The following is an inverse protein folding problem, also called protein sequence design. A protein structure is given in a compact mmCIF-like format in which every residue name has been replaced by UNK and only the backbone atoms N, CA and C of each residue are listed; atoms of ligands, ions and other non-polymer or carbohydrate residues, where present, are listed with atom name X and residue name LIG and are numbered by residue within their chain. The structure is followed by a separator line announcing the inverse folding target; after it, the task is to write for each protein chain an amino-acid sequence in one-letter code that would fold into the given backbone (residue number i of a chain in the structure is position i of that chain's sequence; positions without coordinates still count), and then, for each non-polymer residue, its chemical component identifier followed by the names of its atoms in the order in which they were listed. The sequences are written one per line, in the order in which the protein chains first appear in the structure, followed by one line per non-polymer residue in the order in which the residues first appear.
data_IF_116643478524
#
_entry.id   IF_116643478524
#
_cell.length_a   1.000
_cell.length_b   1.000
_cell.length_c   1.000
_cell.angle_alpha   90.00
_cell.angle_beta   90.00
_cell.angle_gamma   90.00
#
_symmetry.space_group_name_H-M   'P 1'
#
loop_
_entity.id
_entity.type
_entity.pdbx_description
1 polymer ?
#
# COMPACT_ATOMS: atom_id res chain seq x y z
N UNK A 1 -18.86 0.63 -9.20
CA UNK A 1 -17.49 -0.09 -10.14
C UNK A 1 -17.06 -0.58 -9.03
N UNK A 2 -16.20 -1.68 -8.67
CA UNK A 2 -15.44 -1.72 -7.65
C UNK A 2 -14.11 -1.49 -8.54
N UNK A 3 -12.98 -0.71 -8.42
CA UNK A 3 -11.75 -0.68 -8.96
C UNK A 3 -11.05 -1.56 -8.85
N UNK A 4 -10.61 -2.69 -10.19
CA UNK A 4 -9.56 -3.55 -10.37
C UNK A 4 -8.21 -2.60 -10.07
N UNK A 5 -7.47 -3.20 -9.67
CA UNK A 5 -6.40 -3.10 -8.81
C UNK A 5 -5.22 -2.40 -9.94
N UNK A 6 -5.38 -0.97 -9.69
CA UNK A 6 -4.84 0.40 -10.59
C UNK A 6 -4.03 0.52 -9.83
N UNK A 7 -2.71 0.98 -11.07
CA UNK A 7 -1.55 1.47 -10.81
C UNK A 7 -1.92 2.93 -10.47
N UNK A 8 -1.08 3.14 -9.41
CA UNK A 8 -1.77 4.21 -8.69
C UNK A 8 -0.62 5.62 -9.41
N UNK A 9 -0.96 6.72 -9.76
CA UNK A 9 -0.03 7.82 -9.99
C UNK A 9 1.13 7.96 -9.35
N UNK A 10 2.11 7.81 -9.50
CA UNK A 10 3.71 7.64 -8.84
C UNK A 10 4.08 8.89 -9.32
N UNK A 11 4.92 9.73 -8.72
CA UNK A 11 5.53 10.68 -9.36
C UNK A 11 7.16 9.95 -9.08
N UNK A 12 8.12 10.47 -9.78
CA UNK A 12 9.59 10.31 -9.05
C UNK A 12 9.92 10.40 -8.13
N UNK A 13 10.34 9.35 -7.50
CA UNK A 13 11.26 9.48 -6.02
C UNK A 13 12.80 9.45 -6.23
N UNK A 14 13.19 10.78 -5.75
CA UNK A 14 14.60 10.95 -6.17
C UNK A 14 15.03 10.92 -5.20
N UNK A 15 16.32 10.70 -4.74
CA UNK A 15 17.35 11.10 -3.53
C UNK A 15 17.39 9.82 -2.59
N UNK A 16 18.74 9.56 -1.79
CA UNK A 16 19.30 8.37 -1.26
C UNK A 16 18.16 7.77 -0.20
N UNK A 17 17.65 8.79 0.94
CA UNK A 17 16.76 8.93 1.82
C UNK A 17 15.62 7.69 1.33
N UNK A 18 14.85 8.37 0.26
CA UNK A 18 13.62 7.78 -0.43
C UNK A 18 13.95 6.57 -0.69
N UNK A 19 14.96 5.73 -1.19
CA UNK A 19 15.24 5.12 -1.89
C UNK A 19 15.86 4.03 -0.52
N UNK A 20 16.63 4.33 -0.10
CA UNK A 20 16.68 3.68 1.77
C UNK A 20 14.98 3.00 2.23
N UNK A 21 14.64 3.80 2.44
CA UNK A 21 12.94 3.43 2.71
C UNK A 21 12.29 2.74 1.74
N UNK A 22 12.22 2.63 0.82
CA UNK A 22 12.17 1.90 0.14
C UNK A 22 12.29 0.36 0.13
N UNK A 23 13.76 0.29 0.13
CA UNK A 23 14.32 -0.87 0.25
C UNK A 23 14.24 -1.59 1.91
N UNK A 24 13.99 -0.94 2.79
CA UNK A 24 13.82 -1.25 4.10
C UNK A 24 11.84 -1.76 4.22
N UNK A 25 11.60 -1.05 3.40
CA UNK A 25 10.01 -1.61 3.38
C UNK A 25 9.78 -2.92 2.64
N UNK A 26 10.26 -3.03 1.39
CA UNK A 26 10.62 -4.28 0.68
C UNK A 26 11.28 -5.35 1.40
N UNK A 27 12.31 -4.90 2.07
CA UNK A 27 12.75 -6.53 3.48
C UNK A 27 11.60 -6.96 4.00
N UNK A 28 11.14 -5.58 4.76
CA UNK A 28 9.94 -5.97 6.09
C UNK A 28 9.01 -6.76 5.52
N UNK A 29 8.68 -6.21 4.14
CA UNK A 29 7.66 -7.05 3.11
C UNK A 29 8.13 -8.55 2.91
N UNK A 30 9.22 -8.93 2.64
CA UNK A 30 9.93 -10.02 2.49
C UNK A 30 9.86 -11.19 3.48
N UNK A 31 9.87 -10.63 4.87
CA UNK A 31 9.98 -11.37 6.18
C UNK A 31 8.66 -11.28 6.29
N UNK A 32 9.19 -12.85 6.51
CA UNK A 32 7.37 -13.78 7.34
C UNK A 32 6.93 -13.51 8.62
N UNK A 33 8.54 -12.84 9.83
CA UNK A 33 7.43 -12.62 10.95
C UNK A 33 7.43 -11.15 10.85
N UNK A 34 7.00 -10.41 10.01
CA UNK A 34 6.43 -9.06 9.69
C UNK A 34 5.00 -8.84 9.17
N UNK A 35 4.27 -8.52 10.25
CA UNK A 35 2.57 -8.51 10.52
C UNK A 35 1.68 -7.19 10.04
N UNK A 36 2.73 -6.28 10.39
CA UNK A 36 2.21 -4.66 9.94
C UNK A 36 3.64 -3.99 10.27
N UNK A 37 3.55 -2.86 9.24
CA UNK A 37 4.64 -2.18 8.49
C UNK A 37 4.17 -0.62 9.02
N UNK A 38 4.71 0.14 9.24
CA UNK A 38 4.46 1.12 9.73
C UNK A 38 5.12 2.62 9.23
N UNK A 39 4.66 3.59 8.39
CA UNK A 39 5.84 4.37 7.77
C UNK A 39 5.62 5.92 8.28
N UNK A 40 6.08 5.92 9.36
CA UNK A 40 5.79 7.67 10.67
C UNK A 40 6.95 8.63 9.97
N UNK A 41 6.76 9.56 10.67
CA UNK A 41 7.31 10.90 10.31
C UNK A 41 7.33 12.01 9.90
N UNK A 42 8.05 13.09 9.89
CA UNK A 42 6.63 15.13 9.82
C UNK A 42 6.08 14.55 8.79
N UNK A 43 5.17 15.98 8.18
CA UNK A 43 4.15 15.92 7.39
C UNK A 43 4.84 16.33 5.94
N UNK A 44 4.60 16.46 4.98
CA UNK A 44 5.06 16.71 3.76
C UNK A 44 6.21 15.55 3.08
N UNK A 45 7.00 14.87 3.96
CA UNK A 45 8.13 13.98 3.97
C UNK A 45 8.23 13.14 2.86
N UNK A 46 6.94 12.41 2.01
CA UNK A 46 6.75 11.57 1.19
C UNK A 46 6.27 10.04 1.73
N UNK A 47 5.74 9.95 2.97
CA UNK A 47 5.73 8.99 3.13
C UNK A 47 4.74 8.20 2.63
N UNK A 48 3.28 8.74 1.63
CA UNK A 48 2.30 8.38 1.07
C UNK A 48 3.27 8.05 -0.26
N UNK A 49 3.95 8.74 -1.08
CA UNK A 49 4.64 8.62 -1.88
C UNK A 49 5.49 7.29 -1.93
N UNK A 50 6.18 7.15 -0.82
CA UNK A 50 6.85 5.52 -0.62
C UNK A 50 6.06 3.95 -1.01
N UNK A 51 4.62 4.45 -0.13
CA UNK A 51 3.85 3.00 -0.28
C UNK A 51 2.85 3.19 -1.69
N UNK A 52 3.17 4.29 -2.37
CA UNK A 52 2.62 4.11 -4.00
C UNK A 52 3.49 3.47 -5.01
N UNK A 53 4.77 3.84 -4.31
CA UNK A 53 5.94 3.05 -5.16
C UNK A 53 6.29 1.33 -4.60
N UNK A 54 5.84 0.99 -3.73
CA UNK A 54 5.54 0.01 -2.81
C UNK A 54 4.37 -1.26 -3.57
N UNK A 55 3.02 -0.07 -3.61
CA UNK A 55 2.20 -1.16 -3.96
C UNK A 55 2.04 -1.10 -5.88
N UNK A 56 2.94 -0.07 -6.58
CA UNK A 56 2.94 -0.34 -7.85
C UNK A 56 3.79 -1.50 -8.19
N UNK A 57 4.68 -1.91 -7.36
CA UNK A 57 5.53 -2.74 -7.39
C UNK A 57 5.20 -3.89 -7.09
N UNK A 58 4.31 -4.39 -5.96
CA UNK A 58 3.67 -5.64 -5.18
C UNK A 58 2.77 -6.02 -6.69
N UNK A 59 1.96 -5.06 -7.61
CA UNK A 59 1.14 -5.18 -8.74
C UNK A 59 1.95 -5.71 -10.02
N UNK A 60 2.99 -5.50 -9.95
CA UNK A 60 4.16 -5.79 -11.47
C UNK A 60 4.60 -7.24 -11.07
N UNK A 61 5.13 -7.14 -9.72
CA UNK A 61 6.27 -8.23 -9.36
C UNK A 61 5.05 -9.58 -8.79
N UNK A 62 4.12 -9.51 -9.01
CA UNK A 62 2.71 -10.23 -7.97
C UNK A 62 3.28 -11.54 -8.12
N UNK A 63 4.07 -12.58 -7.13
CA UNK A 63 4.07 -13.56 -6.77
C UNK A 63 4.27 -14.14 -5.59
N UNK A 64 4.47 -13.23 -4.49
CA UNK A 64 3.86 -12.96 -3.36
C UNK A 64 2.84 -12.94 -2.25
N UNK A 65 1.48 -12.05 -3.56
CA UNK A 65 0.65 -11.50 -2.48
C UNK A 65 -0.42 -12.00 -3.54
N UNK A 66 -1.77 -12.60 -3.17
CA UNK A 66 -2.69 -12.82 -4.44
C UNK A 66 -3.77 -11.79 -3.95
N UNK A 67 -3.55 -11.19 -3.32
CA UNK A 67 -4.26 -9.32 -3.47
C UNK A 67 -3.77 -8.17 -2.77
N UNK A 68 -3.59 -7.01 -3.63
CA UNK A 68 -2.69 -5.97 -3.15
C UNK A 68 -4.25 -5.12 -3.27
N UNK A 69 -4.45 -4.26 -1.91
CA UNK A 69 -5.37 -3.79 -1.92
C UNK A 69 -5.10 -2.30 -1.13
N UNK A 70 -5.11 -1.40 -2.13
CA UNK A 70 -5.01 0.15 -1.53
C UNK A 70 -6.47 0.85 -0.96
N UNK A 71 -6.46 1.59 0.49
CA UNK A 71 -7.38 1.87 1.10
C UNK A 71 -6.95 3.12 2.13
N UNK A 72 -7.60 4.39 1.63
CA UNK A 72 -7.27 5.75 2.38
C UNK A 72 -8.38 5.69 3.61
N UNK A 73 -7.87 5.95 4.52
CA UNK A 73 -8.61 6.29 5.35
C UNK A 73 -8.56 8.06 5.55
N UNK A 74 -9.83 8.31 6.39
CA UNK A 74 -10.18 9.81 6.38
C UNK A 74 -11.05 10.11 7.59
N UNK A 75 -11.19 11.13 8.13
CA UNK A 75 -11.83 11.62 9.62
C UNK A 75 -13.24 10.92 9.54
N UNK A 76 -14.29 10.36 8.83
CA UNK A 76 -16.00 10.33 8.22
C UNK A 76 -15.06 8.80 7.79
N UNK A 77 -14.27 7.83 7.75
CA UNK A 77 -14.02 6.56 7.57
C UNK A 77 -14.54 5.45 8.74
N UNK A 78 -15.46 4.62 8.29
CA UNK A 78 -15.99 3.83 9.32
C UNK A 78 -15.05 2.47 9.24
N UNK A 79 -15.26 1.52 10.22
CA UNK A 79 -14.73 -0.18 10.59
C UNK A 79 -15.40 -0.65 9.38
N UNK A 80 -16.93 -0.14 9.37
CA UNK A 80 -18.18 -0.79 8.24
C UNK A 80 -17.59 -0.70 6.57
N UNK A 81 -17.24 0.97 6.59
CA UNK A 81 -16.56 1.26 5.28
C UNK A 81 -15.69 0.48 4.82
N UNK A 82 -14.71 0.30 5.38
CA UNK A 82 -13.56 -0.51 5.25
C UNK A 82 -13.63 -2.06 5.06
N UNK A 83 -14.17 -2.50 5.96
CA UNK A 83 -15.03 -4.00 5.60
C UNK A 83 -15.60 -4.67 4.13
N UNK A 84 -16.71 -3.33 4.57
CA UNK A 84 -17.28 -3.22 3.17
C UNK A 84 -16.17 -3.61 1.10
N UNK A 85 -15.56 -2.44 2.18
CA UNK A 85 -14.23 -2.08 0.85
C UNK A 85 -13.06 -3.25 0.62
N UNK A 86 -12.90 -3.86 1.44
CA UNK A 86 -11.84 -5.01 1.05
C UNK A 86 -12.77 -6.19 0.75
N UNK A 87 -14.07 -6.41 1.45
CA UNK A 87 -14.62 -7.25 0.91
C UNK A 87 -14.89 -7.52 -0.71
N UNK A 88 -15.63 -6.05 -1.00
CA UNK A 88 -15.60 -6.45 -2.80
C UNK A 88 -14.46 -6.08 -3.52
N UNK A 89 -13.30 -6.02 -2.85
CA UNK A 89 -12.00 -5.95 -3.89
C UNK A 89 -11.70 -7.92 -3.63
N UNK A 90 -11.95 -8.38 -2.95
CA UNK A 90 -11.29 -9.60 -2.72
C UNK A 90 -12.33 -10.28 -3.03
N UNK A 91 -13.23 -10.04 -4.17
CA UNK A 91 -14.82 -10.89 -4.44
C UNK A 91 -16.04 -11.64 -3.18
N UNK A 92 -15.31 -10.95 -2.35
CA UNK A 92 -16.58 -11.96 -0.68
C UNK A 92 -17.49 -11.16 -0.95
N UNK A 93 -18.64 -11.04 -1.49
CA UNK A 93 -19.43 -10.76 -1.47
C UNK A 93 -20.67 -10.89 -0.16
N UNK A 94 -21.27 -10.49 0.74
CA UNK A 94 -22.63 -10.91 1.56
C UNK A 94 -23.44 -9.79 0.97
#
# INVERSE_FOLDING_TARGET
MPRREKILPASSLVGESAQRSLEAVWEYLNDEHSGIIGIYGMGGVGKTSILVEINNRLLRESRKFDNVIWVTASNDSTVQKFQKHIARVIEFIF
#
